data_IF_297371184849
#
_entry.id   IF_297371184849
#
_cell.length_a   1.000
_cell.length_b   1.000
_cell.length_c   1.000
_cell.angle_alpha   90.00
_cell.angle_beta   90.00
_cell.angle_gamma   90.00
#
_symmetry.space_group_name_H-M   'P 1'
#
loop_
_entity.id
_entity.type
_entity.pdbx_description
1 polymer ?
#
# COMPACT_ATOMS: atom_id res chain seq x y z
N UNK A 1 6.20 -13.33 -4.34
CA UNK A 1 7.14 -13.27 -3.77
C UNK A 1 6.86 -13.37 -2.14
N UNK A 2 7.54 -14.43 -1.36
CA UNK A 2 7.01 -14.71 0.14
C UNK A 2 7.94 -14.03 1.07
N UNK A 3 7.89 -12.96 1.64
CA UNK A 3 8.63 -12.06 2.93
C UNK A 3 7.78 -12.47 4.24
N UNK A 4 8.29 -11.94 5.19
CA UNK A 4 8.17 -12.02 6.56
C UNK A 4 7.51 -10.59 6.54
N UNK A 5 6.25 -10.52 7.69
CA UNK A 5 5.46 -9.29 7.86
C UNK A 5 6.43 -8.21 8.27
N UNK A 6 7.45 -8.17 9.03
CA UNK A 6 7.65 -6.83 9.22
C UNK A 6 8.83 -6.23 8.12
N UNK A 7 9.00 -7.16 7.18
CA UNK A 7 9.87 -6.90 5.55
C UNK A 7 8.88 -5.19 4.92
N UNK A 8 7.78 -5.45 5.22
CA UNK A 8 7.14 -4.06 4.82
C UNK A 8 7.36 -2.85 5.40
N UNK A 9 8.04 -2.73 6.61
CA UNK A 9 8.32 -1.87 7.57
C UNK A 9 9.83 -1.40 6.69
N UNK A 10 10.15 -2.42 6.26
CA UNK A 10 11.87 -2.00 6.34
C UNK A 10 11.42 -0.62 5.08
N UNK A 11 13.11 0.19 5.04
CA UNK A 11 13.18 1.22 4.22
C UNK A 11 13.91 0.51 3.18
N UNK A 12 14.03 -0.64 2.89
CA UNK A 12 14.72 -1.28 1.75
C UNK A 12 13.47 -2.34 0.86
N UNK A 13 12.16 -1.88 1.48
CA UNK A 13 11.10 -2.80 0.97
C UNK A 13 10.59 -2.71 -0.87
N UNK A 14 10.68 -3.79 -1.46
CA UNK A 14 10.70 -3.10 -2.81
C UNK A 14 11.23 -1.79 -3.25
N UNK A 15 12.21 -1.41 -2.48
CA UNK A 15 12.64 0.34 -3.06
C UNK A 15 12.89 -0.13 -4.59
N UNK A 16 13.51 -1.05 -5.34
CA UNK A 16 14.02 -1.08 -7.11
C UNK A 16 12.99 -0.45 -7.55
N UNK A 17 11.78 -1.22 -7.36
CA UNK A 17 10.33 -1.03 -7.74
C UNK A 17 9.54 0.11 -7.37
N UNK A 18 10.06 0.70 -6.46
CA UNK A 18 9.27 2.11 -5.83
C UNK A 18 8.55 1.86 -4.41
N UNK A 19 9.04 1.07 -3.64
CA UNK A 19 8.75 0.38 -2.83
C UNK A 19 7.21 0.50 -1.85
N UNK A 20 6.68 0.97 -0.42
CA UNK A 20 5.61 0.94 0.11
C UNK A 20 4.91 1.66 -0.83
N UNK A 21 5.12 2.64 -1.33
CA UNK A 21 4.04 3.24 -2.60
C UNK A 21 3.23 2.59 -3.59
N UNK A 22 3.32 1.20 -3.99
CA UNK A 22 3.06 -0.17 -4.71
C UNK A 22 2.48 -0.71 -4.16
N UNK A 23 2.20 -0.46 -2.76
CA UNK A 23 1.10 -2.00 -2.15
C UNK A 23 -0.64 -0.94 -2.62
N UNK A 24 -1.21 -1.39 -3.19
CA UNK A 24 -2.24 -1.49 -3.45
C UNK A 24 -3.93 -1.53 -2.70
N UNK A 25 -3.51 -2.87 -2.38
CA UNK A 25 -4.02 -3.95 -1.88
C UNK A 25 -3.28 -4.00 -0.37
N UNK A 26 -4.44 -4.61 0.82
CA UNK A 26 -3.71 -5.67 1.78
C UNK A 26 -4.93 -5.68 2.70
N UNK A 27 -4.87 -7.25 3.65
CA UNK A 27 -6.12 -7.35 4.52
C UNK A 27 -5.78 -6.41 5.61
N UNK A 28 -7.37 -6.18 6.21
CA UNK A 28 -7.52 -5.57 6.92
C UNK A 28 -7.09 -5.80 8.23
N UNK A 29 -7.38 -6.94 8.61
CA UNK A 29 -6.21 -7.60 9.75
C UNK A 29 -4.53 -6.90 10.14
N UNK A 30 -4.05 -7.20 8.90
CA UNK A 30 -2.31 -6.01 8.39
C UNK A 30 -2.53 -5.17 8.74
N UNK A 31 -3.53 -4.26 8.51
CA UNK A 31 -3.99 -2.72 8.53
C UNK A 31 -3.92 -2.69 10.06
N UNK A 32 -4.78 -2.94 10.60
CA UNK A 32 -5.02 -2.58 12.02
C UNK A 32 -4.32 -3.73 13.14
N UNK A 33 -3.45 -4.39 12.81
CA UNK A 33 -2.02 -4.82 13.80
C UNK A 33 -0.92 -4.22 13.98
N UNK A 34 -1.22 -3.24 12.64
CA UNK A 34 0.65 -2.98 12.53
C UNK A 34 0.06 -1.13 11.98
N UNK A 35 -0.70 -0.84 12.39
CA UNK A 35 -1.41 0.82 11.92
C UNK A 35 -0.25 1.74 12.48
N UNK A 36 0.11 1.52 13.39
CA UNK A 36 1.04 2.70 14.63
C UNK A 36 2.20 2.36 13.44
N UNK A 37 2.80 1.26 13.50
CA UNK A 37 4.32 1.19 12.25
C UNK A 37 3.95 1.62 10.47
N UNK A 38 2.81 1.38 10.11
CA UNK A 38 2.61 1.66 9.21
C UNK A 38 2.19 3.04 8.40
N UNK A 39 1.45 4.21 9.47
CA UNK A 39 1.43 4.96 9.56
C UNK A 39 3.33 5.82 9.46
N UNK A 40 3.86 5.35 10.31
CA UNK A 40 5.18 5.81 10.26
C UNK A 40 6.39 5.41 8.70
N UNK A 41 6.10 4.05 7.99
CA UNK A 41 6.71 4.06 6.55
C UNK A 41 5.81 4.93 5.58
N UNK A 42 4.56 5.38 5.76
CA UNK A 42 3.57 6.30 5.14
C UNK A 42 4.21 7.57 5.31
N UNK A 43 4.53 8.19 6.53
CA UNK A 43 4.82 9.09 6.57
C UNK A 43 6.28 9.32 6.24
N UNK A 44 6.94 8.71 6.16
CA UNK A 44 8.55 8.24 5.73
C UNK A 44 8.48 8.15 4.00
N UNK A 45 7.70 7.48 3.64
CA UNK A 45 7.24 7.43 1.80
C UNK A 45 6.98 9.11 1.60
N UNK A 46 6.77 9.92 2.74
CA UNK A 46 6.09 11.10 2.20
C UNK A 46 4.78 11.58 1.44
N UNK A 47 3.96 10.57 2.23
CA UNK A 47 2.70 10.40 2.40
C UNK A 47 1.60 9.88 3.25
N UNK A 48 1.77 10.54 4.34
CA UNK A 48 1.22 10.19 5.66
C UNK A 48 -0.42 9.47 5.65
N UNK A 49 -0.81 9.91 4.54
CA UNK A 49 -2.43 9.24 4.29
C UNK A 49 -2.33 7.91 3.65
N UNK A 50 -1.20 7.78 3.09
CA UNK A 50 -1.42 6.31 2.01
C UNK A 50 -1.98 5.22 2.92
N UNK A 51 -1.88 5.08 3.95
CA UNK A 51 -2.67 3.58 4.20
C UNK A 51 -3.91 3.91 4.06
N UNK A 52 -4.49 4.84 3.97
CA UNK A 52 -6.46 5.01 3.76
C UNK A 52 -6.40 4.85 2.29
N UNK A 53 -5.77 4.73 1.58
CA UNK A 53 -5.60 4.77 0.04
C UNK A 53 -5.39 3.96 -0.43
N UNK A 54 -4.61 2.51 0.22
CA UNK A 54 -4.70 1.12 0.19
C UNK A 54 -6.23 0.31 0.29
N UNK A 55 -6.57 -0.25 -0.72
CA UNK A 55 -7.68 -1.06 -0.40
C UNK A 55 -8.14 -2.36 0.52
N UNK A 56 -8.72 -2.64 0.67
CA UNK A 56 -8.64 -3.99 1.80
C UNK A 56 -10.04 -4.81 1.51
N UNK A 57 -10.33 -5.89 2.18
CA UNK A 57 -11.27 -6.67 1.63
C UNK A 57 -12.71 -6.33 2.10
N UNK A 58 -12.45 -5.37 3.22
CA UNK A 58 -13.93 -4.72 3.31
C UNK A 58 -14.66 -3.81 2.11
N UNK A 59 -13.17 -3.14 1.56
CA UNK A 59 -13.93 -1.95 0.04
C UNK A 59 -14.47 -2.70 -1.02
N UNK A 60 -13.29 -3.69 -1.52
CA UNK A 60 -13.24 -4.92 -2.56
C UNK A 60 -12.48 -6.35 -2.72
N UNK A 61 -12.84 -6.89 -3.57
CA UNK A 61 -12.64 -7.94 -3.15
C UNK A 61 -11.99 -8.47 -5.25
N UNK A 62 -12.58 -7.81 -5.78
CA UNK A 62 -12.40 -8.06 -7.19
C UNK A 62 -11.49 -6.62 -7.49
N UNK A 63 -10.89 -6.78 -8.92
CA UNK A 63 -10.10 -5.85 -9.59
C UNK A 63 -10.55 -4.16 -9.69
N UNK A 64 -11.92 -5.00 -10.72
CA UNK A 64 -12.69 -3.21 -11.13
C UNK A 64 -13.20 -2.47 -9.73
N UNK A 65 -13.72 -3.06 -8.71
CA UNK A 65 -13.73 -2.45 -7.56
C UNK A 65 -12.16 -2.08 -6.98
N UNK A 66 -11.31 -2.65 -6.75
CA UNK A 66 -9.95 -2.09 -6.34
C UNK A 66 -9.88 -0.93 -7.20
N UNK A 67 -9.51 -0.97 -8.53
CA UNK A 67 -9.07 0.09 -9.50
C UNK A 67 -10.35 1.24 -9.57
N UNK A 68 -11.15 1.12 -9.20
CA UNK A 68 -12.10 1.92 -8.48
C UNK A 68 -11.86 2.54 -7.30
N UNK A 69 -11.48 1.88 -6.34
CA UNK A 69 -11.37 2.84 -4.67
C UNK A 69 -10.17 3.41 -4.95
N UNK A 70 -8.89 2.76 -5.95
CA UNK A 70 -7.60 3.56 -5.64
C UNK A 70 -7.84 4.68 -6.41
N UNK A 71 -8.13 4.78 -7.48
CA UNK A 71 -8.36 6.10 -8.42
C UNK A 71 -9.09 6.95 -7.83
N UNK A 72 -10.55 6.91 -7.10
CA UNK A 72 -11.12 8.11 -6.39
C UNK A 72 -10.10 8.92 -5.40
N UNK A 73 -9.53 7.72 -4.74
CA UNK A 73 -8.32 8.04 -3.52
C UNK A 73 -6.86 8.39 -4.19
N UNK A 74 -6.99 8.91 -5.79
CA UNK A 74 -5.80 9.28 -6.05
C UNK A 74 -4.65 8.83 -5.36
N UNK A 75 -4.58 7.26 -5.60
CA UNK A 75 -3.01 6.49 -5.25
C UNK A 75 -1.98 7.18 -5.99
N UNK A 76 -1.02 7.02 -5.34
CA UNK A 76 0.17 7.42 -5.74
C UNK A 76 0.45 6.03 -7.21
N UNK A 77 0.37 4.89 -6.46
CA UNK A 77 0.88 3.66 -7.56
C UNK A 77 0.69 4.48 -9.07
N UNK A 78 -0.63 4.74 -9.28
CA UNK A 78 -1.26 4.99 -10.62
C UNK A 78 -0.47 6.24 -11.68
N UNK A 79 0.18 7.02 -10.53
CA UNK A 79 1.22 7.56 -11.65
C UNK A 79 3.01 7.58 -11.30
N UNK A 80 2.61 6.17 -10.80
CA UNK A 80 4.33 6.02 -11.16
C UNK A 80 4.50 4.89 -12.24
N UNK A 81 5.85 4.88 -12.79
CA UNK A 81 6.32 4.31 -14.14
C UNK A 81 5.59 3.05 -13.79
N UNK A 82 5.09 1.99 -15.13
CA UNK A 82 4.77 0.56 -15.14
C UNK A 82 5.75 -0.31 -14.68
N UNK A 83 4.88 -1.09 -13.73
CA UNK A 83 5.84 -2.24 -13.68
C UNK A 83 5.56 -3.45 -14.52
N UNK A 84 5.85 -3.30 -15.73
CA UNK A 84 6.10 -4.36 -17.21
C UNK A 84 4.62 -5.21 -17.69
#
# INVERSE_FOLDING_TARGET
MGHGKFYILSPKFVSADGGFKRVVWMSSVLKEQMAEQLKQVATRAGDPDLIEKICDERIATDVEGLVRYITEKNHPALSMPPMF
#
